data_IF_619775744748
#
_entry.id   IF_619775744748
#
_cell.length_a   1.000
_cell.length_b   1.000
_cell.length_c   1.000
_cell.angle_alpha   90.00
_cell.angle_beta   90.00
_cell.angle_gamma   90.00
#
_symmetry.space_group_name_H-M   'P 1'
#
loop_
_entity.id
_entity.type
_entity.pdbx_description
1 polymer ?
#
# COMPACT_ATOMS: atom_id res chain seq x y z
N UNK A 1 -18.22 22.62 14.15
CA UNK A 1 -17.05 21.63 14.62
C UNK A 1 -17.04 20.76 13.89
N UNK A 2 -16.52 20.61 12.13
CA UNK A 2 -16.33 19.39 11.39
C UNK A 2 -15.38 18.49 11.91
N UNK A 3 -16.34 17.69 12.01
CA UNK A 3 -15.80 16.08 12.32
C UNK A 3 -14.63 15.52 11.96
N UNK A 4 -13.44 15.14 12.31
CA UNK A 4 -11.98 14.53 12.18
C UNK A 4 -12.75 12.81 12.04
N UNK A 5 -12.85 12.71 10.04
CA UNK A 5 -13.41 11.42 10.09
C UNK A 5 -11.53 11.31 9.32
N UNK A 6 -11.09 10.14 9.96
CA UNK A 6 -9.90 9.31 9.49
C UNK A 6 -9.89 8.81 8.59
N UNK A 7 -9.20 9.14 7.57
CA UNK A 7 -8.87 8.57 6.14
C UNK A 7 -7.95 7.87 6.49
N UNK A 8 -8.07 6.63 6.50
CA UNK A 8 -6.90 5.75 6.24
C UNK A 8 -6.04 5.68 5.38
N UNK A 9 -4.92 5.81 5.61
CA UNK A 9 -3.57 6.39 4.95
C UNK A 9 -3.42 5.02 3.25
N UNK A 10 -4.38 4.09 3.06
CA UNK A 10 -4.21 3.02 2.21
C UNK A 10 -5.27 3.41 1.49
N UNK A 11 -6.13 4.25 1.49
CA UNK A 11 -6.83 4.27 0.61
C UNK A 11 -6.44 5.71 -0.19
N UNK A 12 -4.78 6.08 -0.79
CA UNK A 12 -4.31 7.12 -1.26
C UNK A 12 -4.18 6.18 -2.97
N UNK A 13 -4.94 6.31 -3.55
CA UNK A 13 -4.46 5.90 -5.12
C UNK A 13 -3.58 6.39 -5.84
N UNK A 14 -3.05 7.52 -5.23
CA UNK A 14 -1.35 8.04 -5.59
C UNK A 14 -0.36 7.55 -5.55
N UNK A 15 -0.62 6.23 -4.63
CA UNK A 15 0.66 5.29 -4.29
C UNK A 15 0.94 4.05 -5.39
N UNK A 16 -0.33 3.71 -6.02
CA UNK A 16 -0.50 3.00 -6.63
C UNK A 16 0.37 2.94 -8.34
N UNK A 17 1.49 1.97 -9.08
CA UNK A 17 1.34 2.49 -10.29
C UNK A 17 0.68 1.36 -11.32
N UNK A 18 0.13 2.68 -11.71
CA UNK A 18 -0.56 2.66 -13.23
C UNK A 18 -0.33 1.35 -14.28
N UNK A 19 0.43 1.22 -14.50
CA UNK A 19 0.95 -0.47 -15.20
C UNK A 19 1.18 -1.51 -14.56
N UNK A 20 1.51 -1.58 -13.08
CA UNK A 20 1.76 -3.01 -12.48
C UNK A 20 0.47 -3.24 -11.54
N UNK A 21 -0.36 -2.25 -11.44
CA UNK A 21 -1.13 -2.38 -10.02
C UNK A 21 -0.85 -2.71 -8.71
N UNK A 22 0.52 -2.48 -8.72
CA UNK A 22 1.40 -2.58 -7.17
C UNK A 22 1.62 -1.19 -6.41
N UNK A 23 2.00 -1.12 -4.90
CA UNK A 23 2.88 -0.15 -5.04
C UNK A 23 4.16 0.26 -4.90
N UNK A 24 4.40 1.39 -4.93
CA UNK A 24 5.86 1.63 -5.98
C UNK A 24 6.79 1.48 -5.27
N UNK A 25 7.60 0.99 -5.63
CA UNK A 25 8.93 0.38 -5.01
C UNK A 25 10.57 1.56 -5.42
N UNK A 26 9.97 1.71 -6.73
CA UNK A 26 10.94 2.76 -6.94
C UNK A 26 10.00 3.86 -8.62
N UNK A 27 9.74 4.76 -7.80
CA UNK A 27 8.85 5.50 -8.41
C UNK A 27 9.62 6.91 -8.69
N UNK A 28 9.00 6.59 -10.39
CA UNK A 28 10.05 7.61 -11.67
C UNK A 28 8.56 8.29 -12.04
N UNK A 29 8.84 10.09 -12.08
CA UNK A 29 7.86 11.16 -12.62
C UNK A 29 8.24 10.89 -13.88
N UNK A 30 7.38 11.16 -14.83
CA UNK A 30 7.58 11.07 -16.24
C UNK A 30 7.32 12.72 -16.94
N UNK A 31 7.92 13.55 -17.88
CA UNK A 31 7.28 14.80 -18.23
C UNK A 31 5.71 14.96 -18.31
N UNK A 32 5.17 14.15 -19.01
CA UNK A 32 3.88 14.24 -18.46
C UNK A 32 3.13 14.18 -17.38
N UNK A 33 3.80 14.13 -15.93
CA UNK A 33 3.04 14.62 -14.88
C UNK A 33 3.10 13.19 -14.01
N UNK A 34 3.22 11.98 -14.83
CA UNK A 34 2.55 11.10 -14.04
C UNK A 34 3.70 9.90 -13.31
N UNK A 35 3.74 9.18 -12.71
CA UNK A 35 4.12 8.52 -11.70
C UNK A 35 3.94 6.99 -12.22
N UNK A 36 5.15 6.25 -12.66
CA UNK A 36 5.38 5.03 -12.55
C UNK A 36 6.53 4.48 -12.01
N UNK A 37 6.25 2.52 -12.16
CA UNK A 37 7.30 2.11 -11.07
C UNK A 37 8.62 2.48 -12.41
N UNK A 38 9.48 2.39 -12.32
CA UNK A 38 10.78 2.58 -13.06
C UNK A 38 11.00 0.99 -14.10
N UNK A 39 10.85 0.47 -13.57
CA UNK A 39 11.08 -1.04 -14.33
C UNK A 39 9.88 -1.36 -15.43
N UNK A 40 8.70 -0.77 -15.21
CA UNK A 40 7.51 -0.68 -16.05
C UNK A 40 7.92 0.10 -17.09
N UNK A 41 7.89 1.27 -16.76
CA UNK A 41 7.78 2.45 -17.61
C UNK A 41 9.13 2.43 -18.28
N UNK A 42 10.04 2.04 -18.15
CA UNK A 42 11.59 1.79 -18.80
C UNK A 42 10.92 0.68 -19.86
N UNK A 43 10.25 -0.11 -19.77
CA UNK A 43 10.19 -1.69 -20.67
C UNK A 43 9.23 -0.89 -21.81
N UNK A 44 8.28 -0.16 -21.15
CA UNK A 44 6.85 0.15 -22.29
C UNK A 44 7.65 1.24 -23.09
N UNK A 45 8.41 2.29 -22.82
CA UNK A 45 9.18 2.90 -23.48
C UNK A 45 9.97 2.19 -24.80
N UNK A 46 10.45 1.26 -24.28
CA UNK A 46 11.75 0.75 -25.03
C UNK A 46 10.99 -0.50 -26.08
N UNK A 47 9.41 -0.61 -25.83
CA UNK A 47 8.37 -0.83 -26.94
C UNK A 47 7.54 -0.53 -27.77
N UNK A 48 7.40 1.20 -27.25
CA UNK A 48 5.88 1.68 -27.70
C UNK A 48 6.57 3.15 -27.84
N UNK A 49 7.66 3.64 -27.21
CA UNK A 49 8.32 4.95 -27.41
C UNK A 49 7.25 6.13 -26.68
N UNK A 50 6.23 5.83 -25.79
CA UNK A 50 5.15 7.06 -25.32
C UNK A 50 4.77 6.48 -23.92
N UNK A 51 3.95 7.82 -23.71
CA UNK A 51 3.37 7.60 -21.85
C UNK A 51 2.45 6.24 -22.21
N UNK A 52 2.30 5.34 -21.03
CA UNK A 52 1.00 4.70 -20.79
C UNK A 52 -0.62 5.11 -21.24
N UNK A 53 -0.40 6.53 -20.40
CA UNK A 53 -1.40 7.26 -19.86
C UNK A 53 -2.37 7.80 -21.15
N UNK A 54 -0.96 8.90 -21.82
CA UNK A 54 -1.39 10.04 -21.94
C UNK A 54 -1.04 9.55 -24.16
N UNK A 55 -0.64 9.00 -24.09
CA UNK A 55 -0.14 8.12 -25.72
C UNK A 55 0.86 8.95 -25.99
N UNK A 56 1.80 10.34 -25.44
CA UNK A 56 2.93 11.31 -25.92
C UNK A 56 3.87 10.40 -25.86
N UNK A 57 4.73 11.18 -26.83
CA UNK A 57 6.31 10.85 -27.22
C UNK A 57 6.68 10.90 -25.82
N UNK A 58 7.44 9.79 -25.43
CA UNK A 58 8.10 9.36 -23.81
C UNK A 58 9.09 8.90 -24.25
N UNK A 59 10.88 9.51 -23.59
CA UNK A 59 11.91 8.97 -23.45
C UNK A 59 12.30 8.56 -21.87
N UNK A 60 13.42 7.11 -21.84
CA UNK A 60 13.71 7.29 -20.89
C UNK A 60 14.56 8.04 -20.06
N UNK A 61 15.12 8.88 -20.91
CA UNK A 61 15.90 10.76 -20.49
C UNK A 61 14.57 11.45 -19.69
N UNK A 62 13.79 11.16 -20.04
CA UNK A 62 12.51 12.29 -19.22
C UNK A 62 11.77 11.73 -17.98
N UNK A 63 12.33 10.88 -17.21
CA UNK A 63 12.06 9.77 -16.21
C UNK A 63 13.43 10.56 -15.19
N UNK A 64 12.46 11.31 -13.88
CA UNK A 64 12.95 11.27 -12.56
C UNK A 64 12.79 10.67 -11.48
N UNK A 65 13.46 10.54 -10.67
CA UNK A 65 13.35 9.63 -9.81
C UNK A 65 12.27 10.76 -8.53
N UNK A 66 11.13 9.80 -7.53
CA UNK A 66 10.51 10.77 -6.79
C UNK A 66 10.57 9.94 -5.34
N UNK A 67 11.56 10.77 -4.98
CA UNK A 67 11.95 9.92 -3.42
C UNK A 67 10.91 10.07 -2.36
N UNK A 68 10.33 11.18 -2.57
CA UNK A 68 8.44 11.32 -2.06
C UNK A 68 7.60 10.22 -1.63
N UNK A 69 7.77 9.83 -2.89
CA UNK A 69 6.39 8.79 -3.19
C UNK A 69 7.43 7.44 -2.84
N UNK A 70 8.66 7.23 -3.02
CA UNK A 70 9.49 5.91 -2.25
C UNK A 70 9.27 6.20 -1.10
N UNK A 71 9.13 7.20 -0.34
CA UNK A 71 9.23 7.19 1.16
C UNK A 71 7.57 6.53 1.42
N UNK A 72 6.56 7.46 1.18
CA UNK A 72 5.70 7.27 1.47
C UNK A 72 4.82 5.91 0.86
N UNK A 73 5.40 5.19 -0.01
CA UNK A 73 4.65 3.62 -0.47
C UNK A 73 5.93 2.67 0.45
N UNK A 74 7.05 3.02 1.03
CA UNK A 74 7.62 2.61 2.11
C UNK A 74 6.72 2.18 3.38
N UNK A 75 6.64 3.56 3.80
CA UNK A 75 5.63 3.43 5.16
C UNK A 75 4.63 2.93 4.62
N UNK A 76 3.43 2.70 4.01
CA UNK A 76 2.44 2.12 3.40
C UNK A 76 2.71 0.28 3.30
N UNK A 77 3.92 0.04 3.42
CA UNK A 77 4.09 -1.66 3.25
C UNK A 77 4.63 -1.91 4.46
N UNK A 78 5.03 -1.21 5.80
CA UNK A 78 5.34 -1.14 7.02
C UNK A 78 4.62 -1.36 7.46
N UNK A 79 3.35 -0.34 7.38
CA UNK A 79 2.01 -0.99 8.57
C UNK A 79 1.96 -2.04 9.35
N UNK A 80 2.16 -2.32 10.81
CA UNK A 80 2.38 -3.16 11.25
C UNK A 80 0.90 -3.44 11.52
N UNK A 81 0.36 -4.33 11.71
CA UNK A 81 -0.80 -5.08 12.46
C UNK A 81 -0.82 -4.45 13.83
N UNK A 82 -1.76 -3.01 14.03
CA UNK A 82 -1.66 -2.97 15.49
C UNK A 82 -3.08 -3.56 16.55
N UNK A 83 -2.57 -3.62 17.57
CA UNK A 83 -3.50 -3.96 18.09
C UNK A 83 -4.13 -2.96 19.59
N UNK A 84 -5.43 -2.43 19.52
CA UNK A 84 -6.01 -2.07 20.42
C UNK A 84 -6.21 -2.16 21.77
N UNK A 85 -5.69 -2.27 22.98
CA UNK A 85 -5.64 -2.55 24.07
C UNK A 85 -7.06 -1.90 24.86
N UNK A 86 -7.57 -0.71 24.18
CA UNK A 86 -8.50 -0.01 24.88
C UNK A 86 -9.99 -0.53 24.66
N UNK A 87 -9.86 -0.85 23.31
CA UNK A 87 -11.10 -1.26 22.88
C UNK A 87 -11.25 -2.97 22.28
N UNK A 88 -10.47 -3.64 22.69
CA UNK A 88 -9.64 -4.57 21.51
C UNK A 88 -9.93 -5.10 20.19
N UNK A 89 -10.02 -3.71 19.52
CA UNK A 89 -10.05 -3.90 18.06
C UNK A 89 -8.48 -3.86 17.37
N UNK A 90 -8.84 -4.61 16.34
CA UNK A 90 -7.45 -4.85 15.55
C UNK A 90 -7.61 -3.59 14.40
N UNK A 91 -6.79 -3.50 14.96
CA UNK A 91 -5.65 -2.50 13.44
C UNK A 91 -4.99 -3.04 12.43
N UNK A 92 -5.66 -3.72 11.21
CA UNK A 92 -5.37 -4.37 10.19
C UNK A 92 -4.39 -2.87 9.30
N UNK A 93 -3.47 -3.33 8.35
CA UNK A 93 -2.83 -2.56 7.54
C UNK A 93 -3.42 -2.48 6.52
N UNK A 94 -3.31 -1.97 5.16
CA UNK A 94 -3.90 -2.46 4.05
C UNK A 94 -3.63 -3.56 3.37
N UNK A 95 -4.70 -4.27 3.89
CA UNK A 95 -4.78 -5.84 3.00
C UNK A 95 -4.19 -5.56 2.10
N UNK A 96 -3.24 -6.48 1.71
CA UNK A 96 -3.03 -6.62 0.10
C UNK A 96 -4.40 -7.69 -0.66
N UNK A 97 -4.81 -6.84 -1.34
CA UNK A 97 -5.59 -8.13 -2.63
C UNK A 97 -5.10 -8.81 -3.07
N UNK A 98 -4.96 -9.88 -1.83
CA UNK A 98 -5.21 -10.82 -2.30
C UNK A 98 -5.80 -11.94 -1.23
N UNK A 99 -6.92 -12.65 -2.32
CA UNK A 99 -7.76 -13.86 -1.64
C UNK A 99 -6.95 -14.93 -0.76
N UNK A 100 -6.98 -14.59 0.54
CA UNK A 100 -6.52 -15.45 0.89
C UNK A 100 -7.53 -15.91 2.56
N UNK A 101 -8.16 -16.72 2.38
CA UNK A 101 -8.88 -16.74 3.71
C UNK A 101 -7.90 -17.82 4.83
N UNK A 102 -7.20 -16.48 5.75
CA UNK A 102 -6.32 -16.55 6.82
C UNK A 102 -7.14 -17.25 7.76
N UNK A 103 -7.58 -18.63 8.25
CA UNK A 103 -8.06 -19.23 9.03
C UNK A 103 -7.28 -19.13 10.12
N UNK A 104 -6.97 -18.35 11.02
CA UNK A 104 -6.78 -18.19 11.96
C UNK A 104 -6.61 -18.66 13.08
N UNK A 105 -6.46 -19.84 13.35
CA UNK A 105 -5.78 -21.10 14.21
C UNK A 105 -5.38 -19.95 15.62
N UNK A 106 -6.26 -19.84 16.36
CA UNK A 106 -5.70 -19.67 17.46
C UNK A 106 -5.50 -20.76 18.24
N UNK A 107 -4.36 -21.41 18.76
CA UNK A 107 -3.90 -22.37 19.83
C UNK A 107 -4.71 -22.47 21.08
N UNK A 108 -5.04 -23.67 21.23
CA UNK A 108 -6.31 -24.07 22.04
C UNK A 108 -5.57 -23.66 23.54
N UNK A 109 -4.41 -23.84 23.88
CA UNK A 109 -3.66 -23.68 25.21
C UNK A 109 -3.72 -21.95 26.32
N UNK A 110 -4.39 -20.85 25.58
CA UNK A 110 -4.73 -19.84 25.72
C UNK A 110 -5.50 -19.45 26.46
N UNK A 111 -6.92 -20.69 26.56
CA UNK A 111 -8.10 -20.00 26.60
C UNK A 111 -8.11 -20.49 27.79
N UNK A 112 -7.51 -21.42 28.71
CA UNK A 112 -7.71 -22.14 29.78
C UNK A 112 -7.54 -20.97 31.39
N UNK A 113 -7.58 -19.41 31.17
CA UNK A 113 -7.02 -18.79 32.23
C UNK A 113 -7.94 -18.03 32.68
N UNK A 114 -9.37 -18.34 32.34
CA UNK A 114 -10.95 -17.14 31.65
C UNK A 114 -11.81 -17.93 32.96
N UNK A 115 -11.53 -18.90 33.33
CA UNK A 115 -12.85 -19.60 33.80
C UNK A 115 -13.25 -19.54 35.43
N UNK A 116 -12.18 -18.60 36.38
CA UNK A 116 -11.74 -18.44 37.81
C UNK A 116 -12.25 -17.23 38.28
N UNK A 117 -12.53 -16.33 37.40
CA UNK A 117 -13.25 -15.21 38.20
C UNK A 117 -14.45 -14.52 37.77
N UNK A 118 -15.45 -15.96 37.91
CA UNK A 118 -16.97 -15.48 38.24
C UNK A 118 -17.37 -16.31 39.11
N UNK A 119 -17.29 -16.34 40.27
CA UNK A 119 -17.98 -16.64 42.12
C UNK A 119 -17.16 -16.20 42.92
N UNK A 120 -17.30 -15.02 43.32
CA UNK A 120 -17.57 -14.72 44.89
C UNK A 120 -18.14 -13.55 44.93
#
# INVERSE_FOLDING_TARGET
MTEENSKTDIENPDLICPITFELFRDPVIAKDGHAYEREAITRWILQHGTSPLTRQPLQINDLQPDDRLRHLAHQGRNSTVSYNAHDGSIILPPLRRLSININVRVAPEQISNLTRITRQ
#
